data_IF_528498697049
#
_entry.id   IF_528498697049
#
_cell.length_a   1.000
_cell.length_b   1.000
_cell.length_c   1.000
_cell.angle_alpha   90.00
_cell.angle_beta   90.00
_cell.angle_gamma   90.00
#
_symmetry.space_group_name_H-M   'P 1'
#
loop_
_entity.id
_entity.type
_entity.pdbx_description
1 polymer ?
#
# COMPACT_ATOMS: atom_id res chain seq x y z
N UNK A 1 -19.82 1.91 -14.08
CA UNK A 1 -19.52 3.31 -13.63
C UNK A 1 -17.89 2.50 -12.53
N UNK A 2 -17.03 2.68 -13.62
CA UNK A 2 -15.12 2.59 -13.30
C UNK A 2 -14.95 3.17 -12.27
N UNK A 3 -15.02 2.87 -10.90
CA UNK A 3 -14.37 3.42 -10.11
C UNK A 3 -13.28 3.52 -9.77
N UNK A 4 -12.43 4.54 -10.27
CA UNK A 4 -10.95 4.96 -10.57
C UNK A 4 -10.54 4.58 -8.92
N UNK A 5 -10.05 3.28 -8.46
CA UNK A 5 -9.01 2.75 -7.07
C UNK A 5 -8.17 3.70 -7.38
N UNK A 6 -7.86 4.78 -6.15
CA UNK A 6 -6.85 5.59 -5.82
C UNK A 6 -5.22 5.01 -4.61
N UNK A 7 -5.04 4.14 -5.68
CA UNK A 7 -3.55 3.24 -5.45
C UNK A 7 -2.43 4.88 -4.80
N UNK A 8 -1.49 4.08 -3.86
CA UNK A 8 -0.84 4.67 -3.82
C UNK A 8 0.53 3.72 -3.08
N UNK A 9 1.70 3.93 -3.15
CA UNK A 9 2.93 2.93 -3.01
C UNK A 9 4.21 4.08 -2.26
N UNK A 10 4.26 3.59 -0.98
CA UNK A 10 5.51 4.63 -0.44
C UNK A 10 6.25 3.17 0.52
N UNK A 11 7.67 3.64 0.49
CA UNK A 11 8.73 3.32 1.80
C UNK A 11 8.25 4.18 2.58
N UNK A 12 7.86 3.18 4.27
CA UNK A 12 6.95 3.90 5.10
C UNK A 12 7.82 3.90 6.47
N UNK A 13 8.23 3.94 7.93
CA UNK A 13 8.61 4.10 8.45
C UNK A 13 7.32 3.61 9.55
N UNK A 14 6.87 2.98 10.92
CA UNK A 14 6.25 2.46 11.55
C UNK A 14 6.33 3.15 12.93
N UNK A 15 5.72 4.73 13.18
CA UNK A 15 5.87 5.32 14.11
C UNK A 15 5.20 4.91 15.34
N UNK A 16 3.79 3.75 15.39
CA UNK A 16 3.19 3.26 16.40
C UNK A 16 1.77 2.73 15.58
N UNK A 17 0.81 2.11 16.87
CA UNK A 17 -0.72 2.33 15.93
C UNK A 17 -1.23 3.54 16.84
N UNK A 18 -2.13 3.82 16.12
CA UNK A 18 -2.97 5.20 16.69
C UNK A 18 -4.11 4.47 17.96
N UNK A 19 -4.10 5.27 19.52
CA UNK A 19 -4.89 4.74 20.33
C UNK A 19 -6.55 5.42 20.30
N UNK A 20 -6.89 5.38 18.78
CA UNK A 20 -8.32 6.06 19.12
C UNK A 20 -8.99 4.41 19.44
N UNK A 21 -9.51 4.97 20.36
CA UNK A 21 -10.76 3.55 21.42
C UNK A 21 -10.32 2.71 20.74
N UNK A 22 -9.82 1.80 21.12
CA UNK A 22 -9.81 0.23 20.22
C UNK A 22 -11.47 0.20 19.61
N UNK A 23 -10.43 0.49 17.83
CA UNK A 23 -11.67 0.04 17.46
C UNK A 23 -12.69 0.67 16.16
N UNK A 24 -12.34 0.95 14.69
CA UNK A 24 -13.07 1.29 14.10
C UNK A 24 -15.00 1.01 14.36
N UNK A 25 -15.54 1.01 13.65
CA UNK A 25 -17.04 -0.50 13.37
C UNK A 25 -16.55 -1.15 13.44
N UNK A 26 -15.68 -1.46 12.24
CA UNK A 26 -15.04 -2.44 11.70
C UNK A 26 -14.21 -3.43 12.33
N UNK A 27 -13.75 -3.35 13.56
CA UNK A 27 -12.14 -3.68 14.22
C UNK A 27 -11.05 -3.78 13.18
N UNK A 28 -10.85 -1.84 12.53
CA UNK A 28 -9.42 -2.09 12.36
C UNK A 28 -8.61 -1.00 13.23
N UNK A 29 -7.08 -1.67 12.89
CA UNK A 29 -5.92 -1.45 13.47
C UNK A 29 -5.54 -0.10 12.62
N UNK A 30 -5.33 0.79 13.40
CA UNK A 30 -4.39 2.11 12.68
C UNK A 30 -3.18 1.98 12.98
N UNK A 31 -2.28 2.31 12.09
CA UNK A 31 -1.12 2.59 11.79
C UNK A 31 -0.47 3.94 11.94
N UNK A 32 0.40 4.27 12.50
CA UNK A 32 1.04 5.55 12.27
C UNK A 32 2.17 5.61 11.59
N UNK A 33 2.56 6.43 10.20
CA UNK A 33 3.59 6.03 9.40
C UNK A 33 4.48 7.49 9.55
N UNK A 34 5.53 7.15 8.92
CA UNK A 34 6.29 8.29 8.48
C UNK A 34 7.12 8.03 7.13
N UNK A 35 6.11 8.88 5.76
CA UNK A 35 6.81 8.57 4.65
C UNK A 35 8.03 8.80 4.64
N UNK A 36 9.42 7.81 4.03
CA UNK A 36 10.23 7.95 4.15
C UNK A 36 10.22 8.26 1.95
N UNK A 37 10.24 7.53 1.71
CA UNK A 37 9.61 8.36 0.04
C UNK A 37 8.47 7.63 -0.38
N UNK A 38 7.71 8.40 -1.24
CA UNK A 38 6.90 7.77 -1.92
C UNK A 38 6.85 7.60 -3.46
N UNK A 39 6.59 6.54 -4.23
CA UNK A 39 7.08 5.76 -5.35
C UNK A 39 5.44 6.51 -6.16
N UNK A 40 4.43 5.87 -5.42
CA UNK A 40 2.83 6.36 -6.58
C UNK A 40 2.22 7.08 -5.28
N UNK A 41 1.47 8.36 -6.08
CA UNK A 41 0.62 9.37 -5.23
C UNK A 41 -0.67 8.75 -6.32
N UNK A 42 -1.95 9.02 -5.67
CA UNK A 42 -3.15 8.24 -6.30
C UNK A 42 -3.61 9.98 -7.13
N UNK A 43 -3.70 10.14 -8.24
CA UNK A 43 -3.93 11.42 -8.91
C UNK A 43 -5.10 12.24 -7.94
N UNK A 44 -4.92 13.37 -7.82
CA UNK A 44 -5.27 14.91 -7.16
C UNK A 44 -5.07 14.56 -5.62
N UNK A 45 -3.88 13.38 -5.46
CA UNK A 45 -3.82 13.37 -3.74
C UNK A 45 -2.65 14.16 -4.17
N UNK A 46 -2.39 15.30 -3.14
CA UNK A 46 -1.16 16.13 -2.86
C UNK A 46 0.07 15.33 -1.82
N UNK A 47 -0.36 14.54 -0.39
CA UNK A 47 0.53 13.55 -0.02
C UNK A 47 -0.49 12.41 0.81
N UNK A 48 0.31 11.29 0.86
CA UNK A 48 -0.38 9.85 1.14
C UNK A 48 -0.04 10.74 2.85
N UNK A 49 -1.95 10.15 3.71
CA UNK A 49 -1.84 10.53 5.46
C UNK A 49 -0.92 9.87 5.83
N UNK A 50 -0.57 10.06 7.20
CA UNK A 50 0.62 9.41 7.83
C UNK A 50 -0.07 8.17 8.89
N UNK A 51 -1.50 8.05 8.17
CA UNK A 51 -2.39 7.00 8.98
C UNK A 51 -2.62 6.05 7.95
N UNK A 52 -2.07 4.82 7.70
CA UNK A 52 -2.96 3.43 7.37
C UNK A 52 -3.94 2.90 8.44
N UNK A 53 -4.79 2.56 7.66
CA UNK A 53 -5.84 1.28 8.38
C UNK A 53 -5.68 0.11 7.55
N UNK A 54 -6.11 -1.14 8.54
CA UNK A 54 -5.81 -2.71 7.41
C UNK A 54 -6.57 -3.34 8.81
N UNK A 55 -7.42 -4.33 8.64
CA UNK A 55 -8.09 -5.33 9.58
C UNK A 55 -7.39 -5.91 10.36
N UNK A 56 -8.19 -5.58 11.60
CA UNK A 56 -7.57 -6.63 12.72
C UNK A 56 -7.05 -8.23 12.71
N UNK A 57 -7.89 -8.48 12.11
CA UNK A 57 -8.28 -10.17 11.48
C UNK A 57 -7.46 -10.50 10.50
N UNK A 58 -6.46 -11.43 10.67
CA UNK A 58 -5.53 -12.31 9.57
C UNK A 58 -6.66 -12.41 8.33
N UNK A 59 -7.79 -13.40 8.73
CA UNK A 59 -8.61 -13.76 8.04
C UNK A 59 -9.69 -12.88 7.03
N UNK A 60 -9.28 -11.58 7.90
CA UNK A 60 -10.05 -10.65 6.83
C UNK A 60 -9.20 -9.89 6.22
N UNK A 61 -7.76 -10.43 5.91
CA UNK A 61 -6.67 -9.80 5.04
C UNK A 61 -5.83 -8.74 5.92
N UNK A 62 -6.10 -8.58 6.81
CA UNK A 62 -4.98 -7.82 7.89
C UNK A 62 -3.66 -8.19 7.69
N UNK A 63 -3.22 -6.64 8.00
CA UNK A 63 -1.26 -6.80 7.80
C UNK A 63 -0.85 -6.72 9.13
N UNK A 64 0.41 -6.84 9.81
CA UNK A 64 0.91 -6.56 10.84
C UNK A 64 1.98 -6.06 10.50
N UNK A 65 2.18 -5.03 11.08
CA UNK A 65 3.57 -3.87 10.79
C UNK A 65 4.22 -3.96 12.54
N UNK A 66 5.23 -3.95 12.74
CA UNK A 66 6.32 -3.39 13.53
C UNK A 66 6.46 -2.34 14.25
N UNK A 67 6.12 -1.59 14.86
CA UNK A 67 7.00 -0.12 15.33
C UNK A 67 8.03 0.09 15.31
N UNK A 68 8.52 0.71 14.66
CA UNK A 68 10.31 1.15 14.53
C UNK A 68 10.87 0.64 13.27
N UNK A 69 10.53 -0.40 13.01
CA UNK A 69 10.73 -1.18 11.32
C UNK A 69 9.88 -0.23 10.08
N UNK A 70 10.69 -0.59 8.81
CA UNK A 70 10.39 -0.05 7.86
C UNK A 70 10.02 -0.94 6.82
N UNK A 71 8.90 -1.06 5.99
CA UNK A 71 8.20 -1.50 5.01
C UNK A 71 8.36 -0.59 3.48
N UNK A 72 7.97 -1.72 2.73
CA UNK A 72 7.52 -1.36 1.44
C UNK A 72 5.48 -1.76 1.16
N UNK A 73 4.70 -0.20 1.27
CA UNK A 73 3.40 -0.66 2.09
C UNK A 73 2.88 0.37 0.26
N UNK A 74 2.17 -0.71 0.02
CA UNK A 74 1.41 -0.51 -1.04
C UNK A 74 -0.42 -0.15 -0.23
N UNK A 75 -1.08 0.73 -0.64
CA UNK A 75 -2.59 1.13 -0.28
C UNK A 75 -3.35 1.50 -1.22
N UNK A 76 -4.97 1.66 -0.86
CA UNK A 76 -5.67 2.82 -1.67
C UNK A 76 -6.36 3.94 -0.85
N UNK A 77 -6.96 4.85 -1.10
CA UNK A 77 -7.59 5.88 -0.59
C UNK A 77 -8.83 5.41 -0.61
N UNK A 78 -9.82 5.59 0.08
CA UNK A 78 -11.21 6.01 -0.06
C UNK A 78 -11.34 7.61 -0.71
N UNK A 79 -13.29 7.46 -1.23
CA UNK A 79 -13.26 8.99 -1.39
C UNK A 79 -13.36 9.51 -0.04
N UNK A 80 -13.38 9.31 1.20
CA UNK A 80 -13.53 10.36 2.47
C UNK A 80 -12.08 10.26 3.01
N UNK A 81 -11.29 10.05 2.54
CA UNK A 81 -9.92 10.19 2.21
C UNK A 81 -8.99 9.38 3.04
N UNK A 82 -9.71 8.29 3.60
CA UNK A 82 -8.73 6.76 4.11
C UNK A 82 -7.73 6.62 3.45
N UNK A 83 -6.87 6.03 4.00
CA UNK A 83 -5.35 5.22 3.38
C UNK A 83 -6.20 3.98 3.70
N UNK A 84 -5.94 2.92 3.20
CA UNK A 84 -6.22 1.11 4.02
C UNK A 84 -5.47 0.57 2.85
N UNK A 85 -5.10 -0.84 3.77
CA UNK A 85 -4.21 -1.47 3.69
C UNK A 85 -4.07 -2.68 3.74
N UNK A 86 -4.28 -3.98 2.85
CA UNK A 86 -4.42 -5.32 2.85
C UNK A 86 -3.48 -6.06 2.07
N UNK A 87 -4.25 -7.63 2.81
CA UNK A 87 -2.77 -8.88 2.43
C UNK A 87 -2.62 -8.48 0.84
N UNK A 88 -3.49 -8.63 0.12
CA UNK A 88 -3.45 -9.09 -1.56
C UNK A 88 -3.16 -7.86 -2.12
N UNK A 89 -3.48 -6.65 -1.81
CA UNK A 89 -2.60 -5.65 -2.57
C UNK A 89 -1.29 -5.02 -2.27
N UNK A 90 -0.56 -6.03 -1.55
CA UNK A 90 1.00 -5.61 -1.65
C UNK A 90 1.85 -6.22 -2.86
N UNK A 91 3.22 -5.45 -3.00
CA UNK A 91 3.82 -5.49 -3.99
C UNK A 91 4.80 -7.30 -3.28
N UNK A 92 4.54 -8.00 -4.42
CA UNK A 92 5.69 -9.04 -3.90
C UNK A 92 6.60 -9.36 -4.85
N UNK A 93 7.77 -9.81 -4.65
CA UNK A 93 8.60 -10.37 -5.13
C UNK A 93 8.21 -11.65 -6.52
N UNK A 94 8.34 -11.64 -7.92
CA UNK A 94 8.73 -13.16 -8.18
C UNK A 94 9.48 -14.15 -7.96
N UNK A 95 9.35 -15.26 -7.60
CA UNK A 95 9.99 -16.01 -7.46
C UNK A 95 10.12 -16.36 -6.43
N UNK A 96 9.74 -15.15 -5.10
CA UNK A 96 10.03 -15.78 -3.66
C UNK A 96 8.72 -16.26 -2.84
N UNK A 97 8.89 -17.56 -2.67
CA UNK A 97 7.61 -18.16 -2.48
C UNK A 97 7.71 -17.59 -0.47
N UNK A 98 6.55 -16.94 -0.24
CA UNK A 98 6.39 -16.64 1.41
C UNK A 98 6.48 -18.05 2.15
N UNK A 99 6.24 -17.74 3.30
CA UNK A 99 5.68 -18.75 4.10
C UNK A 99 4.50 -18.96 4.01
N UNK A 100 3.49 -19.83 4.59
CA UNK A 100 1.98 -19.41 4.85
C UNK A 100 1.88 -18.44 5.35
N UNK A 101 2.33 -17.84 6.34
CA UNK A 101 2.50 -16.82 7.56
C UNK A 101 2.46 -15.23 6.56
N UNK A 102 3.68 -15.15 5.61
CA UNK A 102 4.02 -14.17 5.01
C UNK A 102 3.45 -13.86 3.42
N UNK A 103 2.05 -14.70 3.29
CA UNK A 103 1.79 -14.76 2.23
C UNK A 103 1.15 -13.26 2.33
N UNK A 104 0.98 -12.34 1.18
CA UNK A 104 0.85 -10.87 1.35
C UNK A 104 1.04 -10.16 2.36
N UNK A 105 2.07 -10.29 2.96
CA UNK A 105 2.36 -9.20 4.17
C UNK A 105 3.26 -7.88 3.02
N UNK A 106 3.53 -6.85 3.84
CA UNK A 106 4.72 -5.82 3.51
C UNK A 106 5.72 -6.52 3.65
N UNK A 107 6.40 -6.18 2.44
CA UNK A 107 8.01 -6.29 2.21
C UNK A 107 8.75 -5.63 3.43
N UNK A 108 9.50 -6.06 4.16
CA UNK A 108 10.31 -5.47 5.11
C UNK A 108 11.23 -4.43 3.97
N UNK A 109 11.57 -3.39 4.07
CA UNK A 109 12.59 -2.49 3.41
C UNK A 109 14.01 -2.77 3.49
N UNK A 110 14.44 -3.36 4.24
CA UNK A 110 16.06 -3.94 4.04
C UNK A 110 15.66 -5.15 3.03
N UNK A 111 14.75 -5.82 2.78
CA UNK A 111 14.50 -7.13 2.06
C UNK A 111 14.47 -6.85 0.66
N UNK A 112 13.74 -5.39 0.57
CA UNK A 112 13.30 -5.15 -0.95
C UNK A 112 14.54 -4.89 -1.96
N UNK A 113 14.69 -5.83 -2.94
CA UNK A 113 15.84 -6.18 -3.60
C UNK A 113 16.35 -4.61 -4.68
N UNK A 114 17.11 -4.66 -4.84
CA UNK A 114 17.81 -3.69 -5.37
C UNK A 114 17.22 -3.22 -6.80
N UNK A 115 16.82 -4.27 -7.67
CA UNK A 115 16.07 -4.48 -8.86
C UNK A 115 14.95 -3.86 -8.29
N UNK A 116 13.61 -4.69 -7.19
CA UNK A 116 12.59 -3.81 -7.41
C UNK A 116 12.58 -2.20 -7.15
N UNK A 117 13.92 -2.11 -6.07
CA UNK A 117 14.42 -0.78 -5.89
C UNK A 117 14.48 0.17 -7.19
N UNK A 118 15.23 -0.42 -7.85
CA UNK A 118 15.12 0.64 -9.22
C UNK A 118 13.76 0.83 -10.08
N UNK A 119 13.32 -0.51 -10.44
CA UNK A 119 12.22 -0.36 -11.26
C UNK A 119 11.01 0.46 -10.57
N UNK A 120 10.72 0.44 -9.07
CA UNK A 120 9.79 1.76 -8.14
C UNK A 120 10.16 2.89 -8.58
N UNK A 121 11.50 3.29 -8.75
CA UNK A 121 11.48 4.82 -9.51
C UNK A 121 11.21 4.78 -10.90
N UNK A 122 11.24 3.84 -11.25
CA UNK A 122 10.75 3.84 -12.80
C UNK A 122 9.42 4.00 -13.33
N UNK A 123 8.49 3.66 -12.27
CA UNK A 123 7.24 3.85 -12.37
C UNK A 123 6.22 5.30 -12.55
N UNK A 124 6.46 5.68 -13.55
CA UNK A 124 5.28 6.76 -14.28
C UNK A 124 4.06 5.90 -14.51
N UNK A 125 2.40 6.69 -13.53
CA UNK A 125 1.54 5.76 -13.80
C UNK A 125 0.86 7.21 -14.75
N UNK A 126 1.87 8.00 -15.40
CA UNK A 126 0.60 9.03 -16.27
C UNK A 126 1.11 8.10 -17.77
N UNK A 127 1.98 7.72 -17.79
CA UNK A 127 2.21 6.51 -19.78
C UNK A 127 1.30 5.61 -20.00
N UNK A 128 0.21 5.38 -18.92
CA UNK A 128 -0.71 4.17 -19.64
C UNK A 128 -1.68 4.48 -20.21
N UNK A 129 -1.87 5.91 -20.30
CA UNK A 129 -3.27 6.76 -20.56
C UNK A 129 -3.14 6.87 -22.21
N UNK A 130 -2.13 6.82 -22.46
CA UNK A 130 -2.51 6.80 -23.96
C UNK A 130 -2.53 5.56 -25.35
N UNK A 131 -2.12 4.51 -24.69
CA UNK A 131 -2.11 2.84 -25.28
C UNK A 131 -3.90 2.19 -25.39
N UNK A 132 -4.43 2.86 -24.16
CA UNK A 132 -5.65 2.35 -24.16
C UNK A 132 -6.69 3.39 -24.94
N UNK A 133 -6.98 3.98 -25.55
CA UNK A 133 -7.52 4.72 -26.72
C UNK A 133 -7.60 4.74 -28.08
N UNK A 134 -7.11 3.56 -28.65
CA UNK A 134 -6.61 3.92 -30.20
C UNK A 134 -7.00 2.16 -30.31
N UNK A 135 -7.31 1.57 -29.81
CA UNK A 135 -8.45 -0.17 -30.12
C UNK A 135 -9.58 0.28 -29.86
N UNK A 136 -10.75 0.26 -30.09
CA UNK A 136 -12.10 0.17 -30.12
C UNK A 136 -13.11 0.83 -31.09
N UNK A 137 -12.52 1.51 -32.18
CA UNK A 137 -13.35 1.18 -33.31
C UNK A 137 -13.11 0.14 -34.47
N UNK A 138 -13.66 -0.84 -34.35
CA UNK A 138 -14.49 -1.56 -35.83
C UNK A 138 -15.84 -2.18 -35.22
#
# INVERSE_FOLDING_TARGET
>A
MTKTQKNGVSHVKVLGTAKYGSKNPLNDITYLLEHKHVFKLPEKVKKLPSEVQTAASDSACGIKLKTGEEYLVAGSMWENGYFFTYRCGQIVQDGVTPSPDAFGMPIEWANVSNKTKSLLRTINCDNHRTTTNEKLDR
#
